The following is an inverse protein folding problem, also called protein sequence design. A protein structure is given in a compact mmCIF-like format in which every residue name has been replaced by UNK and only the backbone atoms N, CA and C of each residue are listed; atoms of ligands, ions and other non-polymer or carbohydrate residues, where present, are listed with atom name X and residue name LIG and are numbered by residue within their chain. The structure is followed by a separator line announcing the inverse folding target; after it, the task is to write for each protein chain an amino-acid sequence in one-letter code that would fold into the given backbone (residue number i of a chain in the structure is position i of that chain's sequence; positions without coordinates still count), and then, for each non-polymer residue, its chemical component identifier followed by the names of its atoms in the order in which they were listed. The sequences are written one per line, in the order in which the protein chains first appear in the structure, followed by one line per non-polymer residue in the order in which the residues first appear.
data_IF_236047889990
#
_entry.id   IF_236047889990
#
_cell.length_a   1.000
_cell.length_b   1.000
_cell.length_c   1.000
_cell.angle_alpha   90.00
_cell.angle_beta   90.00
_cell.angle_gamma   90.00
#
_symmetry.space_group_name_H-M   'P 1'
#
loop_
_entity.id
_entity.type
_entity.pdbx_description
1 polymer ?
#
# COMPACT_ATOMS: atom_id res chain seq x y z
N UNK A 1 0.30 31.49 11.97
CA UNK A 1 0.31 29.80 11.84
C UNK A 1 -0.67 29.32 13.00
N UNK A 2 -1.48 28.73 12.79
CA UNK A 2 -2.85 28.19 14.02
C UNK A 2 -1.66 27.38 14.88
N UNK A 3 -2.03 27.49 16.38
CA UNK A 3 -1.26 26.57 17.55
C UNK A 3 -1.10 24.98 17.07
N UNK A 4 -2.67 24.73 16.48
CA UNK A 4 -2.65 23.12 16.26
C UNK A 4 -1.38 22.62 15.26
N UNK A 5 -1.06 23.27 14.45
CA UNK A 5 0.15 23.32 13.24
C UNK A 5 1.60 23.10 13.95
N UNK A 6 1.17 24.26 15.24
CA UNK A 6 2.89 24.23 15.63
C UNK A 6 2.77 22.75 16.81
N UNK A 7 1.69 22.69 17.50
CA UNK A 7 1.93 21.44 17.94
C UNK A 7 1.57 20.33 17.84
N UNK A 8 1.65 20.47 16.71
CA UNK A 8 0.90 18.99 15.81
C UNK A 8 2.32 18.48 14.67
N UNK A 9 3.62 19.90 14.54
CA UNK A 9 4.36 20.04 13.44
C UNK A 9 5.59 18.24 13.39
N UNK A 10 6.05 18.05 14.40
CA UNK A 10 6.73 17.15 15.00
C UNK A 10 6.64 16.10 14.97
N UNK A 11 5.02 15.22 14.70
CA UNK A 11 4.60 14.43 14.68
C UNK A 11 4.02 13.95 13.25
N UNK A 12 3.66 15.15 12.55
CA UNK A 12 3.02 15.05 11.39
C UNK A 12 4.13 14.69 10.13
N UNK A 13 5.26 15.75 10.61
CA UNK A 13 6.81 15.56 10.15
C UNK A 13 7.59 14.07 10.09
N UNK A 14 7.72 13.53 11.44
CA UNK A 14 8.03 12.08 11.54
C UNK A 14 7.34 11.35 11.20
N UNK A 15 5.57 11.22 11.44
CA UNK A 15 4.87 10.42 10.15
C UNK A 15 5.33 10.28 8.65
N UNK A 16 5.46 11.51 7.50
CA UNK A 16 6.27 11.81 6.40
C UNK A 16 7.27 10.76 6.62
N UNK A 17 8.53 11.70 7.06
CA UNK A 17 9.61 10.78 6.97
C UNK A 17 9.38 9.46 7.12
N UNK A 18 9.04 8.72 8.34
CA UNK A 18 8.84 7.33 8.63
C UNK A 18 8.05 6.78 7.10
N UNK A 19 7.05 7.10 6.72
CA UNK A 19 6.32 6.45 5.54
C UNK A 19 7.63 6.73 4.01
N UNK A 20 7.96 7.72 4.11
CA UNK A 20 9.26 7.68 3.18
C UNK A 20 10.24 6.75 3.36
N UNK A 21 10.67 6.44 4.44
CA UNK A 21 11.53 5.40 4.82
C UNK A 21 11.02 3.85 4.57
N UNK A 22 10.12 3.83 5.11
CA UNK A 22 9.42 2.50 4.41
C UNK A 22 8.83 2.38 3.21
N UNK A 23 8.25 3.45 2.65
CA UNK A 23 8.19 3.22 1.08
C UNK A 23 9.70 2.37 0.35
N UNK A 24 10.55 3.13 0.61
CA UNK A 24 12.22 2.41 0.19
C UNK A 24 12.60 1.21 0.51
N UNK A 25 12.25 1.12 1.93
CA UNK A 25 12.46 -0.62 2.12
C UNK A 25 11.40 -1.62 1.61
N UNK A 26 10.21 -0.96 1.23
CA UNK A 26 9.25 -2.04 0.11
C UNK A 26 9.53 -1.88 -0.88
N UNK A 27 10.07 -0.93 -1.64
CA UNK A 27 10.56 -1.01 -3.17
C UNK A 27 12.03 -1.85 -2.87
N UNK A 28 13.13 -2.12 -2.32
CA UNK A 28 14.35 -3.01 -2.06
C UNK A 28 13.80 -4.07 -1.96
N UNK A 29 12.71 -4.67 -0.87
CA UNK A 29 12.16 -5.93 -0.59
C UNK A 29 11.58 -6.30 -2.00
N UNK A 30 10.65 -5.57 -2.62
CA UNK A 30 9.76 -6.04 -3.82
C UNK A 30 10.97 -6.12 -4.99
N UNK A 31 11.85 -5.22 -5.41
CA UNK A 31 12.47 -5.85 -6.42
C UNK A 31 13.56 -7.29 -5.63
N UNK A 32 14.02 -6.85 -4.99
CA UNK A 32 14.86 -8.57 -4.29
C UNK A 32 13.66 -9.93 -4.58
N UNK A 33 12.75 -9.38 -4.23
CA UNK A 33 11.07 -10.82 -4.36
C UNK A 33 11.20 -10.78 -6.41
N UNK A 34 11.34 -10.07 -6.95
CA UNK A 34 10.59 -9.64 -8.05
C UNK A 34 12.34 -10.46 -9.06
N UNK A 35 13.42 -10.38 -8.20
CA UNK A 35 14.59 -11.06 -9.34
C UNK A 35 14.50 -12.28 -8.66
N UNK A 36 14.58 -12.79 -7.61
CA UNK A 36 14.68 -14.28 -6.97
C UNK A 36 13.43 -14.97 -7.50
N UNK A 37 12.38 -14.27 -8.00
CA UNK A 37 11.10 -15.42 -8.64
C UNK A 37 11.35 -15.37 -9.63
N UNK A 38 12.20 -14.75 -10.76
CA UNK A 38 12.00 -14.45 -12.14
C UNK A 38 13.45 -16.06 -12.17
N UNK A 39 14.33 -16.26 -11.19
CA UNK A 39 15.44 -16.99 -10.95
C UNK A 39 14.78 -18.64 -10.76
N UNK A 40 13.64 -18.40 -9.54
CA UNK A 40 12.98 -19.21 -9.32
C UNK A 40 12.03 -20.16 -10.28
N UNK A 41 11.21 -19.22 -10.68
CA UNK A 41 10.37 -19.58 -12.06
C UNK A 41 11.27 -20.42 -13.10
N UNK A 42 12.06 -19.99 -13.47
CA UNK A 42 13.33 -20.57 -14.62
C UNK A 42 13.47 -21.60 -14.29
N UNK A 43 14.16 -22.25 -13.07
CA UNK A 43 14.39 -23.26 -12.30
C UNK A 43 13.52 -23.88 -12.01
N UNK A 44 11.88 -23.55 -12.05
CA UNK A 44 10.71 -24.66 -11.36
C UNK A 44 10.70 -24.80 -13.17
N UNK A 45 10.52 -24.30 -13.80
CA UNK A 45 10.47 -24.58 -14.81
C UNK A 45 11.03 -25.80 -15.45
N UNK A 46 12.52 -25.40 -15.54
CA UNK A 46 13.21 -26.22 -16.07
C UNK A 46 13.17 -27.83 -15.43
N UNK A 47 12.61 -27.81 -14.11
CA UNK A 47 12.28 -29.05 -12.88
C UNK A 47 11.36 -29.62 -13.89
N UNK A 48 9.89 -29.08 -13.99
CA UNK A 48 8.49 -29.38 -14.16
C UNK A 48 8.23 -29.98 -15.51
N UNK A 49 9.62 -29.39 -16.42
CA UNK A 49 8.98 -29.67 -18.01
C UNK A 49 10.47 -30.69 -18.59
N UNK A 50 10.39 -31.51 -17.48
CA UNK A 50 12.21 -32.97 -17.29
C UNK A 50 10.85 -33.78 -17.68
N UNK A 51 9.82 -34.02 -17.42
CA UNK A 51 8.84 -35.00 -17.08
C UNK A 51 8.07 -34.76 -18.05
N UNK A 52 8.11 -34.22 -19.58
CA UNK A 52 7.06 -34.24 -20.83
C UNK A 52 7.57 -35.29 -21.80
N UNK A 53 8.03 -36.34 -21.48
CA UNK A 53 8.24 -37.29 -22.76
C UNK A 53 7.35 -38.73 -22.57
N UNK A 54 6.14 -39.22 -23.29
CA UNK A 54 5.16 -40.25 -23.43
C UNK A 54 5.96 -41.29 -23.38
N UNK A 55 7.05 -41.30 -23.82
CA UNK A 55 7.73 -42.80 -23.99
C UNK A 55 8.71 -43.17 -23.09
N UNK A 56 8.81 -43.47 -21.65
CA UNK A 56 9.77 -43.92 -20.84
C UNK A 56 9.49 -44.92 -20.74
N UNK A 57 10.34 -46.17 -20.43
CA UNK A 57 10.35 -47.20 -19.46
C UNK A 57 10.70 -47.00 -18.04
N UNK A 58 10.23 -47.86 -17.33
CA UNK A 58 10.15 -47.85 -15.93
C UNK A 58 11.59 -47.19 -15.33
N UNK A 59 12.94 -48.03 -15.87
CA UNK A 59 13.96 -47.50 -15.51
C UNK A 59 14.42 -45.98 -15.98
N UNK A 60 13.74 -45.77 -16.98
CA UNK A 60 14.43 -44.14 -17.71
C UNK A 60 13.35 -43.49 -16.34
N UNK A 61 12.18 -43.71 -15.78
CA UNK A 61 11.25 -42.90 -15.43
C UNK A 61 11.90 -42.68 -13.72
N UNK A 62 12.79 -43.95 -13.34
CA UNK A 62 13.26 -43.60 -11.98
C UNK A 62 14.87 -42.79 -12.12
N UNK A 63 15.52 -42.72 -13.50
CA UNK A 63 16.68 -42.08 -13.86
C UNK A 63 16.38 -40.61 -13.87
N UNK A 64 15.21 -40.52 -14.24
CA UNK A 64 15.08 -39.39 -14.24
C UNK A 64 14.36 -38.47 -12.69
N UNK A 65 14.05 -39.59 -12.41
CA UNK A 65 13.39 -38.64 -11.12
C UNK A 65 14.97 -38.53 -10.38
N UNK A 66 15.62 -38.96 -10.21
CA UNK A 66 16.96 -39.19 -9.55
C UNK A 66 17.99 -37.94 -10.02
N UNK A 67 17.69 -37.55 -11.68
CA UNK A 67 18.32 -36.37 -11.87
C UNK A 67 17.06 -35.11 -11.61
N UNK A 68 15.87 -35.31 -11.55
CA UNK A 68 15.05 -33.87 -11.07
C UNK A 68 15.28 -34.21 -9.71
N UNK A 69 15.56 -34.71 -8.50
CA UNK A 69 15.82 -34.49 -7.18
C UNK A 69 17.37 -34.20 -7.18
N UNK A 70 18.52 -34.53 -7.82
CA UNK A 70 19.98 -34.00 -8.20
C UNK A 70 19.57 -32.23 -8.47
N UNK A 71 18.94 -32.29 -9.06
CA UNK A 71 18.76 -30.45 -9.74
C UNK A 71 17.93 -29.38 -9.05
N UNK A 72 16.84 -30.00 -8.21
CA UNK A 72 15.99 -29.73 -7.27
C UNK A 72 17.36 -29.05 -6.12
N UNK A 73 18.28 -30.52 -5.42
CA UNK A 73 18.68 -29.67 -4.40
C UNK A 73 20.20 -29.18 -4.89
N UNK A 74 20.53 -29.49 -6.12
CA UNK A 74 21.94 -28.44 -6.63
C UNK A 74 21.43 -27.23 -6.61
N UNK A 75 20.09 -26.74 -7.08
CA UNK A 75 19.33 -24.95 -7.28
C UNK A 75 19.03 -25.02 -6.22
N UNK A 76 18.80 -25.63 -5.02
CA UNK A 76 18.16 -25.27 -3.81
C UNK A 76 17.08 -24.41 -4.21
N UNK A 77 15.99 -25.04 -4.40
CA UNK A 77 14.40 -24.76 -4.96
C UNK A 77 13.74 -24.95 -4.01
N UNK A 78 13.51 -25.52 -2.80
CA UNK A 78 13.11 -25.50 -1.79
C UNK A 78 13.73 -24.34 -0.70
N UNK A 79 15.04 -23.78 -0.64
CA UNK A 79 15.34 -22.62 0.19
C UNK A 79 14.77 -21.28 -0.44
N UNK A 80 14.74 -21.33 -1.98
CA UNK A 80 14.52 -20.08 -2.86
C UNK A 80 12.97 -20.23 -2.54
N UNK A 81 11.96 -21.60 -2.65
CA UNK A 81 11.08 -21.05 -2.16
C UNK A 81 10.82 -20.27 -0.83
N UNK A 82 10.99 -20.92 0.24
CA UNK A 82 11.04 -20.52 2.07
C UNK A 82 11.46 -19.35 1.64
N UNK A 83 12.50 -18.44 1.27
CA UNK A 83 13.09 -17.28 0.86
C UNK A 83 11.70 -16.39 0.13
N UNK A 84 11.17 -16.64 -0.81
CA UNK A 84 10.56 -15.72 -1.51
C UNK A 84 9.54 -16.00 -0.64
N UNK A 85 8.42 -17.14 -0.05
CA UNK A 85 7.78 -17.33 0.89
C UNK A 85 7.79 -16.30 2.15
N UNK A 86 8.77 -15.97 2.64
CA UNK A 86 9.39 -14.89 3.58
C UNK A 86 9.47 -13.36 3.09
N UNK A 87 10.35 -13.13 1.81
CA UNK A 87 10.20 -11.92 1.44
C UNK A 87 8.21 -11.30 1.08
N UNK A 88 7.80 -12.20 0.51
CA UNK A 88 6.39 -11.74 0.05
C UNK A 88 5.39 -11.69 1.57
N UNK A 89 5.99 -12.09 3.11
CA UNK A 89 5.40 -11.85 4.28
C UNK A 89 5.82 -10.59 4.68
N UNK A 90 6.91 -9.91 4.15
CA UNK A 90 7.53 -9.34 4.72
C UNK A 90 7.32 -7.77 3.74
N UNK A 91 7.07 -7.78 2.45
CA UNK A 91 6.11 -7.27 1.63
C UNK A 91 4.72 -6.72 2.15
N UNK A 92 4.41 -7.65 2.56
CA UNK A 92 2.78 -7.42 3.35
C UNK A 92 3.02 -6.66 4.25
N UNK A 93 3.37 -7.08 4.94
CA UNK A 93 3.72 -6.13 6.86
C UNK A 93 4.29 -5.02 6.70
N UNK A 94 5.05 -4.73 5.14
CA UNK A 94 5.11 -3.20 4.75
C UNK A 94 3.68 -2.49 4.62
N UNK A 95 3.43 -2.97 3.81
CA UNK A 95 2.18 -2.11 2.62
C UNK A 95 1.06 -1.89 4.11
N UNK A 96 1.35 -2.84 5.14
CA UNK A 96 0.19 -2.81 5.96
C UNK A 96 0.91 -1.57 7.13
N UNK A 97 1.87 -1.07 7.30
CA UNK A 97 2.68 -0.44 8.37
C UNK A 97 2.54 0.54 7.66
N UNK A 98 2.98 1.29 6.57
CA UNK A 98 2.36 2.49 5.84
C UNK A 98 1.53 2.97 5.03
N UNK A 99 0.38 1.75 5.03
CA UNK A 99 -1.26 2.38 5.61
C UNK A 99 -1.54 2.85 6.69
N UNK A 100 -1.11 1.89 8.34
CA UNK A 100 -1.24 2.74 9.30
C UNK A 100 -0.21 3.88 9.66
N UNK A 101 0.85 4.32 9.48
CA UNK A 101 1.24 5.35 9.46
C UNK A 101 0.33 6.42 8.59
N UNK A 102 0.18 6.34 7.28
CA UNK A 102 -0.72 7.08 6.26
C UNK A 102 -1.83 7.59 7.22
N UNK A 103 -2.96 6.50 7.45
CA UNK A 103 -3.79 6.77 8.33
C UNK A 103 -3.98 7.50 9.43
N UNK A 104 -2.90 7.48 10.40
CA UNK A 104 -2.55 8.03 11.54
C UNK A 104 -2.17 10.09 11.00
N UNK A 105 -1.22 9.86 10.04
CA UNK A 105 -1.43 11.48 9.04
C UNK A 105 -2.65 11.92 8.65
N UNK A 106 -3.28 11.40 8.25
CA UNK A 106 -5.01 11.60 7.73
C UNK A 106 -5.83 12.09 8.96
N UNK A 107 -5.63 11.24 9.98
CA UNK A 107 -5.88 11.61 11.29
C UNK A 107 -5.33 12.56 12.46
N UNK A 108 -4.59 13.46 11.93
CA UNK A 108 -4.02 14.26 12.68
C UNK A 108 -4.58 15.39 11.59
N UNK A 109 -4.50 15.41 10.62
CA UNK A 109 -4.99 16.46 9.22
C UNK A 109 -6.84 16.54 9.61
N UNK A 110 -7.62 15.84 9.94
CA UNK A 110 -8.74 15.81 10.20
C UNK A 110 -8.92 16.00 11.71
N UNK A 111 -8.27 15.79 12.62
CA UNK A 111 -8.37 16.60 14.10
C UNK A 111 -8.01 17.88 14.09
N UNK A 112 -7.23 18.27 13.17
CA UNK A 112 -7.02 19.73 12.94
C UNK A 112 -8.02 20.93 12.37
N UNK A 113 -8.84 20.11 11.48
CA UNK A 113 -9.83 20.58 11.19
C UNK A 113 -10.78 20.52 12.18
N UNK A 114 -11.10 19.52 13.08
CA UNK A 114 -12.32 19.14 13.94
C UNK A 114 -11.96 20.49 15.16
N UNK A 115 -10.86 20.66 15.55
CA UNK A 115 -9.90 21.70 16.22
C UNK A 115 -10.24 23.01 16.44
N UNK A 116 -10.23 23.60 15.21
CA UNK A 116 -9.74 24.93 14.92
C UNK A 116 -11.71 25.36 14.75
N UNK A 117 -12.35 24.24 14.09
CA UNK A 117 -13.45 24.68 13.10
C UNK A 117 -14.69 23.97 14.09
N UNK A 118 -14.62 22.76 14.92
CA UNK A 118 -15.45 22.39 15.48
C UNK A 118 -16.62 21.38 14.47
N UNK A 119 -17.22 22.18 14.14
CA UNK A 119 -17.56 21.63 12.31
C UNK A 119 -17.71 21.87 10.86
N UNK A 120 -17.18 20.27 10.59
CA UNK A 120 -16.40 20.71 9.05
C UNK A 120 -16.79 21.86 8.45
N UNK A 121 -18.42 22.10 8.24
CA UNK A 121 -18.83 22.54 7.37
C UNK A 121 -18.37 24.10 7.32
N UNK A 122 -17.60 24.72 8.74
CA UNK A 122 -17.10 25.86 8.65
C UNK A 122 -16.06 26.17 8.50
N UNK A 123 -15.09 24.29 7.96
CA UNK A 123 -13.99 24.88 7.24
C UNK A 123 -13.61 24.95 5.48
N UNK A 124 -12.73 25.62 5.48
CA UNK A 124 -12.33 26.18 3.95
C UNK A 124 -12.67 24.51 2.90
N UNK A 125 -12.44 24.80 1.84
CA UNK A 125 -12.79 23.64 1.36
C UNK A 125 -11.43 22.87 0.90
N UNK A 126 -10.23 24.25 0.89
CA UNK A 126 -9.25 23.59 0.57
C UNK A 126 -8.65 23.68 -1.23
N UNK A 127 -8.02 23.25 -1.88
CA UNK A 127 -7.55 23.29 -3.33
C UNK A 127 -8.54 21.78 -3.21
N UNK A 128 -8.75 21.80 -4.83
CA UNK A 128 -9.53 20.14 -5.97
C UNK A 128 -8.82 19.67 -5.77
N UNK A 129 -9.02 18.37 -5.57
CA UNK A 129 -8.58 17.21 -6.01
C UNK A 129 -8.98 16.36 -7.01
N UNK A 130 -9.12 16.40 -8.26
CA UNK A 130 -10.46 16.24 -9.51
C UNK A 130 -11.84 17.04 -9.06
N UNK A 131 -12.32 16.44 -8.72
CA UNK A 131 -13.87 16.74 -8.86
C UNK A 131 -14.37 16.61 -7.14
N UNK A 132 -13.39 16.58 -6.41
CA UNK A 132 -13.65 16.40 -4.79
C UNK A 132 -12.69 17.66 -4.45
N UNK A 133 -12.59 17.77 -3.08
CA UNK A 133 -12.27 19.32 -2.43
C UNK A 133 -10.96 18.56 -0.97
N UNK A 134 -9.77 19.06 -1.25
CA UNK A 134 -8.91 18.80 -0.38
C UNK A 134 -9.91 18.21 1.41
N UNK A 135 -10.48 19.17 1.69
CA UNK A 135 -11.36 18.50 3.26
C UNK A 135 -11.54 17.70 3.15
N UNK A 136 -12.99 17.24 1.80
CA UNK A 136 -13.02 16.33 2.07
C UNK A 136 -12.80 14.68 1.85
N UNK A 137 -11.78 15.10 0.71
CA UNK A 137 -11.26 13.54 0.76
C UNK A 137 -10.23 13.28 1.95
N UNK A 138 -9.39 14.30 2.60
CA UNK A 138 -9.42 13.71 4.16
C UNK A 138 -10.36 13.65 4.83
N UNK A 139 -11.12 13.89 5.15
CA UNK A 139 -12.39 13.58 6.00
C UNK A 139 -12.72 11.89 5.75
N UNK A 140 -12.93 11.53 4.37
CA UNK A 140 -13.61 10.70 3.66
C UNK A 140 -12.64 9.65 3.94
N UNK A 141 -11.14 9.76 3.26
CA UNK A 141 -9.82 8.95 3.50
C UNK A 141 -9.52 8.84 4.74
N UNK A 142 -9.48 9.16 5.44
CA UNK A 142 -9.48 8.82 7.41
C UNK A 142 -10.90 8.06 7.46
N UNK A 143 -11.95 8.29 7.42
CA UNK A 143 -13.20 7.50 7.82
C UNK A 143 -13.03 6.23 6.68
N UNK A 144 -12.80 6.32 5.73
CA UNK A 144 -12.21 4.73 4.86
C UNK A 144 -11.44 3.81 5.74
N UNK A 145 -9.76 4.42 5.46
CA UNK A 145 -8.69 3.79 6.57
C UNK A 145 -9.43 3.76 7.90
N UNK A 146 -10.06 3.78 8.49
CA UNK A 146 -9.95 3.35 10.49
C UNK A 146 -11.28 2.52 10.09
N UNK A 147 -12.36 2.34 9.57
CA UNK A 147 -13.39 1.27 9.18
C UNK A 147 -13.42 0.77 7.88
N UNK A 148 -12.08 -0.02 7.36
CA UNK A 148 -12.13 -0.79 6.10
C UNK A 148 -11.80 -2.16 6.62
N UNK A 149 -11.75 -2.60 8.15
CA UNK A 149 -12.55 -4.03 8.47
C UNK A 149 -13.73 -4.09 8.62
N UNK A 150 -14.37 -2.89 8.93
CA UNK A 150 -16.21 -3.54 8.66
C UNK A 150 -16.47 -3.97 7.16
N UNK A 151 -15.91 -3.33 6.46
CA UNK A 151 -15.97 -4.09 4.69
C UNK A 151 -17.25 -3.09 4.47
N UNK A 152 -18.23 -2.41 5.12
CA UNK A 152 -19.37 -1.50 4.84
C UNK A 152 -19.19 -0.21 4.73
N UNK A 153 -18.30 0.44 4.03
CA UNK A 153 -18.63 2.42 4.44
C UNK A 153 -19.83 2.88 4.04
N UNK A 154 -19.79 4.04 4.49
CA UNK A 154 -20.95 4.84 4.40
C UNK A 154 -21.04 5.91 3.36
N UNK A 155 -22.24 6.19 2.57
CA UNK A 155 -22.19 6.40 1.29
C UNK A 155 -21.58 7.53 1.09
N UNK A 156 -21.09 8.48 1.80
CA UNK A 156 -20.41 9.55 1.61
C UNK A 156 -18.76 9.51 1.43
N UNK A 157 -18.36 8.25 1.96
CA UNK A 157 -16.97 7.34 1.54
C UNK A 157 -17.00 6.58 0.51
N UNK A 158 -18.41 6.25 0.02
CA UNK A 158 -18.52 5.46 -1.36
C UNK A 158 -18.25 6.80 -2.39
N UNK A 159 -19.68 7.41 -2.39
CA UNK A 159 -19.19 8.49 -3.00
C UNK A 159 -18.10 9.47 -3.71
N UNK A 160 -17.17 9.95 -2.64
CA UNK A 160 -16.20 10.42 -2.39
C UNK A 160 -14.89 9.44 -3.34
N UNK A 161 -14.85 8.24 -2.53
CA UNK A 161 -14.16 6.88 -3.67
C UNK A 161 -14.52 6.88 -5.34
N UNK A 162 -15.65 6.95 -5.31
CA UNK A 162 -16.44 6.71 -6.80
C UNK A 162 -15.91 8.11 -7.64
N UNK A 163 -16.00 8.97 -6.97
CA UNK A 163 -15.68 10.52 -7.34
C UNK A 163 -13.33 10.41 -8.23
N UNK A 164 -13.52 10.01 -7.00
CA UNK A 164 -11.63 10.31 -7.02
C UNK A 164 -11.26 8.65 -8.25
N UNK A 165 -12.48 7.81 -8.37
CA UNK A 165 -12.29 6.66 -9.21
C UNK A 165 -12.41 7.15 -10.55
N UNK A 166 -13.03 8.33 -10.78
CA UNK A 166 -13.51 8.54 -12.00
C UNK A 166 -12.03 9.59 -12.47
N UNK A 167 -11.13 10.18 -11.48
CA UNK A 167 -10.82 11.16 -12.04
C UNK A 167 -9.32 10.72 -11.97
N UNK A 168 -9.02 9.48 -10.91
CA UNK A 168 -7.40 8.99 -11.16
C UNK A 168 -7.47 8.14 -11.54
N UNK A 169 -8.27 6.69 -11.65
CA UNK A 169 -8.45 5.78 -12.03
C UNK A 169 -8.83 4.43 -10.81
N UNK A 170 -8.85 3.12 -11.21
CA UNK A 170 -9.39 2.20 -10.59
C UNK A 170 -8.65 1.72 -9.08
N UNK A 171 -7.28 2.15 -9.10
CA UNK A 171 -6.63 2.00 -7.51
C UNK A 171 -7.47 2.57 -6.46
N UNK A 172 -8.41 3.87 -6.68
CA UNK A 172 -9.41 4.56 -5.83
C UNK A 172 -10.60 3.53 -5.60
N UNK A 173 -10.88 2.51 -6.66
CA UNK A 173 -12.06 1.98 -6.28
C UNK A 173 -12.57 0.93 -4.92
N UNK A 174 -13.58 1.21 -4.52
CA UNK A 174 -13.44 0.57 -3.16
C UNK A 174 -14.54 -0.92 -3.74
N UNK A 175 -14.96 -1.11 -4.54
CA UNK A 175 -15.85 -2.08 -4.98
C UNK A 175 -14.95 -3.41 -5.48
N UNK A 176 -13.94 -3.31 -5.71
CA UNK A 176 -12.89 -4.60 -5.49
C UNK A 176 -12.66 -4.97 -4.22
N UNK A 177 -12.34 -4.40 -3.49
CA UNK A 177 -12.47 -4.26 -1.71
C UNK A 177 -12.46 -3.81 -0.75
N UNK A 178 -13.47 -3.17 -0.42
CA UNK A 178 -14.23 -2.56 0.77
C UNK A 178 -13.32 -2.85 2.05
N UNK A 179 -12.33 -3.70 2.11
CA UNK A 179 -11.50 -4.17 3.31
C UNK A 179 -10.28 -3.38 3.08
N UNK A 180 -9.96 -3.14 1.79
CA UNK A 180 -8.55 -2.86 1.79
C UNK A 180 -8.58 -1.42 2.48
N UNK A 181 -7.47 -0.94 3.43
CA UNK A 181 -7.03 0.25 3.17
C UNK A 181 -6.24 0.94 2.64
N UNK A 182 -6.78 2.54 2.33
CA UNK A 182 -6.32 3.33 1.40
C UNK A 182 -6.02 4.36 1.55
N UNK A 183 -5.20 4.63 3.03
CA UNK A 183 -4.86 5.98 3.56
C UNK A 183 -3.53 5.75 2.53
N UNK A 184 -2.68 5.05 2.65
CA UNK A 184 -1.34 5.42 1.72
C UNK A 184 -1.41 6.00 0.10
N UNK A 185 -2.84 5.38 -0.33
CA UNK A 185 -3.51 5.97 -1.52
C UNK A 185 -3.63 7.41 -1.82
N UNK A 186 -4.65 7.62 -0.54
CA UNK A 186 -4.62 9.33 -0.11
C UNK A 186 -3.80 10.12 0.07
N UNK A 187 -2.87 9.89 0.82
CA UNK A 187 -1.56 10.75 0.94
C UNK A 187 -0.53 11.22 0.08
N UNK A 188 -0.83 9.84 -0.67
CA UNK A 188 0.15 10.04 -2.16
C UNK A 188 -0.37 10.58 -3.43
N UNK A 189 -2.36 10.38 -2.97
CA UNK A 189 -2.78 11.49 -4.25
C UNK A 189 -2.26 13.23 -3.60
N UNK A 190 -2.16 13.03 -2.47
CA UNK A 190 -2.15 14.96 -1.94
C UNK A 190 -0.58 14.88 -2.23
N UNK A 191 0.32 14.07 -2.53
CA UNK A 191 1.50 14.67 -2.63
C UNK A 191 1.95 14.79 -1.37
N UNK A 192 1.99 14.38 0.17
CA UNK A 192 2.11 14.62 1.23
C UNK A 192 3.48 13.15 1.53
N UNK A 193 4.29 13.66 0.56
CA UNK A 193 5.84 12.76 0.73
C UNK A 193 6.48 14.13 1.11
N UNK A 194 6.73 15.43 1.29
CA UNK A 194 7.35 16.34 1.95
C UNK A 194 6.71 16.62 3.34
N UNK A 195 6.40 17.63 3.91
CA UNK A 195 6.41 17.89 4.93
C UNK A 195 5.53 19.28 4.80
N UNK A 196 5.85 20.51 3.93
CA UNK A 196 6.06 21.59 3.52
C UNK A 196 4.93 20.97 2.69
N UNK A 197 4.43 20.45 1.66
CA UNK A 197 3.09 20.18 0.94
C UNK A 197 1.92 19.90 1.92
N UNK A 198 2.07 18.91 3.07
CA UNK A 198 1.16 18.96 3.96
C UNK A 198 0.61 20.26 5.16
N UNK A 199 1.97 20.77 5.33
CA UNK A 199 1.80 22.10 6.07
C UNK A 199 0.98 22.82 4.88
N UNK A 200 1.35 23.72 3.62
CA UNK A 200 0.46 24.22 2.61
C UNK A 200 -0.70 24.20 2.92
N UNK A 201 -1.14 22.89 2.73
CA UNK A 201 -2.72 22.52 2.64
C UNK A 201 -3.33 22.30 4.12
N UNK A 202 -2.57 22.29 4.99
CA UNK A 202 -3.08 22.58 6.15
C UNK A 202 -3.39 23.69 6.56
N UNK A 203 -2.29 25.03 6.12
CA UNK A 203 -3.15 26.46 6.54
C UNK A 203 -4.06 26.58 5.46
N UNK A 204 -4.22 26.25 4.44
CA UNK A 204 -5.06 26.48 3.63
C UNK A 204 -6.49 26.35 4.23
N UNK A 205 -6.12 25.55 5.18
CA UNK A 205 -7.84 24.48 6.07
C UNK A 205 -7.73 25.31 7.48
N UNK A 206 -6.76 25.42 8.06
CA UNK A 206 -7.09 26.00 9.58
C UNK A 206 -5.93 26.96 10.06
N UNK A 207 -5.13 27.78 8.82
CA UNK A 207 -3.84 28.34 8.94
C UNK A 207 -4.68 29.93 9.49
#
# INVERSE_FOLDING_TARGET
MNSYLVDTKFAAENLINTIHSEEKLFEDLSNKFSKLKKVFDHLFWDYSTSDMHEDFNELQVQHKFIQMAKFAKENDLEGKKAELDSLSKSILAKKDSMNSLSMSLLQIAKQGISTVHGNPANCPVGRSIGSENLKNVIWQGRNQAIHCEEGNPNQRVKDCFANLTTDFGSEYDLSTDYTENRARKIVDLFGWNLYDNYESDMISLIG
#
